data_IF_989536132790
#
_entry.id   IF_989536132790
#
_cell.length_a   1.000
_cell.length_b   1.000
_cell.length_c   1.000
_cell.angle_alpha   90.00
_cell.angle_beta   90.00
_cell.angle_gamma   90.00
#
_symmetry.space_group_name_H-M   'P 1'
#
loop_
_entity.id
_entity.type
_entity.pdbx_description
1 polymer ?
#
# COMPACT_ATOMS: atom_id res chain seq x y z
N UNK A 1 -19.91 -10.98 3.72
CA UNK A 1 -19.90 -10.15 2.68
C UNK A 1 -17.88 -10.40 2.53
N UNK A 2 -17.32 -10.49 1.53
CA UNK A 2 -16.17 -10.00 1.62
C UNK A 2 -15.71 -8.82 0.84
N UNK A 3 -14.79 -8.36 1.60
CA UNK A 3 -13.93 -6.86 0.37
C UNK A 3 -13.09 -7.13 -0.29
N UNK A 4 -12.87 -7.06 -1.27
CA UNK A 4 -11.99 -7.63 -2.28
C UNK A 4 -11.15 -6.02 -2.60
N UNK A 5 -11.84 -5.41 -3.64
CA UNK A 5 -11.78 -3.87 -4.38
C UNK A 5 -11.50 -2.81 -3.37
N UNK A 6 -10.61 -2.03 -2.95
CA UNK A 6 -10.19 -0.86 -2.40
C UNK A 6 -10.30 0.09 -3.35
N UNK A 7 -10.75 1.35 -2.85
CA UNK A 7 -10.26 2.59 -3.97
C UNK A 7 -10.11 3.76 -2.57
N UNK A 8 -8.28 4.35 -2.25
CA UNK A 8 -8.23 5.35 -1.93
C UNK A 8 -8.14 6.14 -2.90
N UNK A 9 -9.08 7.49 -2.34
CA UNK A 9 -8.96 8.85 -3.48
C UNK A 9 -8.19 9.93 -2.46
N UNK A 10 -6.85 9.69 -2.88
CA UNK A 10 -5.80 10.74 -2.54
C UNK A 10 -4.86 9.91 -2.34
N UNK A 11 -3.82 10.62 -2.48
CA UNK A 11 -2.37 10.42 -3.37
C UNK A 11 -1.39 11.13 -2.01
N UNK A 12 -1.46 11.67 -1.02
CA UNK A 12 -0.79 12.38 -0.11
C UNK A 12 0.01 11.22 0.33
N UNK A 13 0.35 11.52 1.96
CA UNK A 13 1.40 10.40 2.57
C UNK A 13 0.41 9.58 3.36
N UNK A 14 -0.62 10.12 4.08
CA UNK A 14 -1.83 9.34 4.40
C UNK A 14 -2.33 8.39 3.46
N UNK A 15 -3.02 8.70 2.41
CA UNK A 15 -3.36 7.62 1.38
C UNK A 15 -2.62 6.59 0.82
N UNK A 16 -1.54 6.99 0.52
CA UNK A 16 -0.29 6.28 -0.36
C UNK A 16 -0.08 5.37 1.00
N UNK A 17 0.01 5.36 2.01
CA UNK A 17 0.05 4.84 3.26
C UNK A 17 -1.04 3.95 3.31
N UNK A 18 -2.48 4.46 3.43
CA UNK A 18 -3.24 3.30 3.38
C UNK A 18 -3.50 2.34 2.23
N UNK A 19 -3.27 3.12 1.09
CA UNK A 19 -3.49 2.03 -0.15
C UNK A 19 -2.20 0.99 -0.19
N UNK A 20 -0.61 1.57 -0.10
CA UNK A 20 -0.01 0.31 -0.07
C UNK A 20 -0.28 -0.51 1.29
N UNK A 21 -0.46 -0.34 2.73
CA UNK A 21 -0.63 -1.73 3.70
C UNK A 21 -2.06 -2.34 3.27
N UNK A 22 -3.29 -1.78 2.94
CA UNK A 22 -4.02 -2.53 1.95
C UNK A 22 -3.80 -3.54 0.68
N UNK A 23 -3.15 -3.05 0.17
CA UNK A 23 -2.16 -4.18 -1.24
C UNK A 23 -1.29 -5.17 -0.66
N UNK A 24 -0.96 -4.47 0.66
CA UNK A 24 0.11 -5.59 1.29
C UNK A 24 -0.26 -6.67 1.86
N UNK A 25 -1.85 -6.47 2.34
CA UNK A 25 -2.59 -7.16 3.17
C UNK A 25 -3.85 -8.04 1.74
N UNK A 26 -3.24 -8.20 0.82
CA UNK A 26 -4.36 -8.73 -0.33
C UNK A 26 -5.08 -7.67 -0.70
N UNK A 27 -5.86 -7.08 -0.26
CA UNK A 27 -6.78 -6.22 -1.20
C UNK A 27 -6.25 -5.85 -2.73
N UNK A 28 -7.67 -5.76 -3.56
CA UNK A 28 -7.52 -5.22 -4.99
C UNK A 28 -7.25 -3.51 -4.68
N UNK A 29 -6.58 -2.89 -4.76
CA UNK A 29 -6.29 -1.51 -4.79
C UNK A 29 -5.81 -1.06 -5.96
N UNK A 30 -7.07 0.40 -6.04
CA UNK A 30 -6.86 1.33 -6.72
C UNK A 30 -7.33 2.90 -6.16
N UNK A 31 -6.06 3.46 -6.90
CA UNK A 31 -6.03 4.72 -6.00
C UNK A 31 -6.03 5.73 -6.90
N UNK A 32 -7.65 6.52 -6.88
CA UNK A 32 -7.91 7.97 -7.80
C UNK A 32 -7.10 9.00 -7.21
N UNK A 33 -6.84 10.03 -7.90
CA UNK A 33 -6.31 11.23 -8.15
C UNK A 33 -6.67 11.55 -9.32
N UNK A 34 -7.07 12.98 -9.02
CA UNK A 34 -7.72 14.23 -9.52
C UNK A 34 -6.90 14.76 -10.87
N UNK A 35 -5.70 14.48 -11.01
CA UNK A 35 -5.21 14.67 -12.24
C UNK A 35 -4.19 13.79 -12.57
N UNK A 36 -3.67 13.52 -13.98
CA UNK A 36 -2.44 12.69 -14.18
C UNK A 36 -1.19 13.68 -13.34
N UNK A 37 -0.83 15.01 -13.20
CA UNK A 37 -0.03 15.67 -12.19
C UNK A 37 0.29 14.91 -11.09
N UNK A 38 -1.25 14.67 -10.40
CA UNK A 38 -1.15 14.22 -9.33
C UNK A 38 -0.87 12.53 -9.06
N UNK A 39 -0.89 12.24 -10.37
CA UNK A 39 -0.28 10.39 -10.53
C UNK A 39 0.80 10.93 -10.79
N UNK A 40 1.26 11.48 -11.36
CA UNK A 40 3.04 11.52 -11.37
C UNK A 40 3.70 11.59 -9.91
N UNK A 41 2.90 12.65 -9.20
CA UNK A 41 3.74 13.10 -7.50
C UNK A 41 3.39 12.03 -6.47
N UNK A 42 2.39 11.49 -7.11
CA UNK A 42 2.47 10.30 -5.76
C UNK A 42 3.29 9.01 -6.15
N UNK A 43 3.23 8.32 -7.85
CA UNK A 43 4.27 7.16 -7.87
C UNK A 43 5.99 7.26 -6.61
N UNK A 44 6.40 8.47 -6.20
CA UNK A 44 7.99 8.54 -5.90
C UNK A 44 6.98 7.94 -4.18
N UNK A 45 6.25 8.37 -3.73
CA UNK A 45 5.73 8.13 -2.36
C UNK A 45 5.36 6.81 -2.33
N UNK A 46 5.15 5.55 -3.04
CA UNK A 46 4.70 4.48 -3.34
C UNK A 46 6.22 3.96 -3.16
N UNK A 47 7.20 4.18 -4.66
CA UNK A 47 8.36 3.61 -4.17
C UNK A 47 9.44 3.55 -2.86
N UNK A 48 9.45 4.97 -2.53
CA UNK A 48 9.54 4.82 -0.78
C UNK A 48 8.67 4.11 -0.25
N UNK A 49 7.52 4.37 -0.37
CA UNK A 49 7.05 2.85 0.66
C UNK A 49 7.33 1.35 0.62
N UNK A 50 7.56 1.06 -0.43
CA UNK A 50 8.02 -0.44 -1.13
C UNK A 50 9.34 -0.59 -0.83
N UNK A 51 10.67 0.42 -0.46
CA UNK A 51 11.32 0.50 -0.17
C UNK A 51 11.61 0.47 1.71
N UNK A 52 10.77 1.09 2.09
CA UNK A 52 10.57 0.81 3.59
C UNK A 52 10.09 -0.62 3.90
N UNK A 53 9.16 -0.83 3.33
CA UNK A 53 8.49 -2.11 3.39
C UNK A 53 9.98 -3.36 3.42
N UNK A 54 10.72 -3.41 2.19
CA UNK A 54 11.67 -4.12 2.08
C UNK A 54 12.78 -3.75 3.14
N UNK A 55 12.81 -2.84 3.35
CA UNK A 55 14.19 -2.43 4.57
C UNK A 55 13.70 -2.78 5.86
N UNK A 56 12.51 -2.63 6.47
CA UNK A 56 12.21 -3.24 7.43
C UNK A 56 11.42 -4.39 7.87
N UNK A 57 11.63 -5.43 6.95
CA UNK A 57 11.54 -6.55 6.71
C UNK A 57 12.83 -7.70 6.75
N UNK A 58 13.78 -6.68 6.23
CA UNK A 58 15.10 -7.57 6.16
C UNK A 58 15.84 -7.01 7.61
N UNK A 59 15.54 -6.01 8.34
CA UNK A 59 16.09 -5.78 9.48
C UNK A 59 15.28 -6.87 10.71
N UNK A 60 14.46 -7.03 10.04
CA UNK A 60 13.79 -8.20 10.68
C UNK A 60 14.66 -9.65 11.10
N UNK A 61 14.95 -9.73 10.07
CA UNK A 61 15.21 -11.31 10.05
C UNK A 61 16.98 -11.20 11.41
N UNK A 62 17.63 -9.99 11.72
CA UNK A 62 18.40 -10.28 12.36
C UNK A 62 18.03 -8.93 14.23
N UNK A 63 17.34 -8.29 13.69
CA UNK A 63 16.83 -7.26 14.88
C UNK A 63 15.36 -7.54 15.35
N UNK A 64 15.47 -8.36 16.57
CA UNK A 64 13.71 -8.20 17.19
C UNK A 64 13.17 -6.85 17.46
N UNK A 65 14.15 -5.94 17.42
CA UNK A 65 13.48 -4.89 17.91
C UNK A 65 12.84 -4.09 16.99
N UNK A 66 13.50 -4.78 15.49
CA UNK A 66 13.00 -4.41 14.12
C UNK A 66 11.51 -4.95 13.75
N UNK A 67 10.69 -5.61 14.80
CA UNK A 67 9.21 -5.83 14.32
C UNK A 67 8.06 -4.89 14.53
N UNK A 68 7.58 -5.20 13.20
CA UNK A 68 6.89 -4.47 12.74
C UNK A 68 5.05 -5.18 12.40
N UNK A 69 4.22 -4.98 13.91
CA UNK A 69 2.97 -5.52 13.75
C UNK A 69 1.94 -5.53 12.23
N UNK A 70 2.34 -4.37 11.38
CA UNK A 70 1.76 -4.27 10.50
C UNK A 70 2.17 -4.89 9.26
N UNK A 71 3.38 -5.33 9.56
CA UNK A 71 3.77 -6.12 8.36
C UNK A 71 3.84 -7.92 8.79
N UNK A 72 4.05 -8.17 10.00
CA UNK A 72 4.03 -9.61 10.35
C UNK A 72 3.14 -9.76 11.54
N UNK A 73 2.57 -11.15 11.30
CA UNK A 73 1.65 -11.22 12.39
C UNK A 73 2.69 -11.57 13.85
N UNK A 74 3.60 -12.04 13.58
CA UNK A 74 4.68 -12.48 14.67
C UNK A 74 5.70 -12.08 14.57
N UNK A 75 6.76 -11.54 15.68
CA UNK A 75 8.55 -11.52 15.51
C UNK A 75 9.03 -12.65 15.37
N UNK A 76 8.09 -13.72 15.40
CA UNK A 76 9.09 -14.99 15.19
C UNK A 76 8.73 -15.82 14.01
N UNK A 77 9.65 -14.97 13.14
CA UNK A 77 9.82 -15.16 11.61
C UNK A 77 11.34 -16.23 11.30
N UNK A 78 11.16 -17.24 10.40
CA UNK A 78 12.43 -17.36 10.02
C UNK A 78 12.54 -16.86 8.99
N UNK A 79 13.95 -16.53 8.00
CA UNK A 79 14.42 -15.96 7.14
C UNK A 79 13.66 -16.05 6.19
N UNK A 80 13.35 -17.25 5.52
CA UNK A 80 12.33 -17.63 4.37
C UNK A 80 11.02 -17.10 4.36
N UNK A 81 10.28 -17.06 5.84
CA UNK A 81 9.27 -16.67 6.04
C UNK A 81 9.38 -14.89 5.44
N UNK A 82 10.10 -14.61 5.80
CA UNK A 82 10.91 -12.92 5.54
C UNK A 82 10.79 -12.54 4.44
N UNK A 83 11.43 -13.55 3.51
CA UNK A 83 11.28 -13.33 2.23
C UNK A 83 10.16 -13.38 1.32
N UNK A 84 9.02 -14.61 1.82
CA UNK A 84 7.97 -14.32 1.32
C UNK A 84 7.25 -13.36 1.38
N UNK A 85 7.03 -12.51 2.98
CA UNK A 85 6.46 -11.08 3.47
C UNK A 85 7.17 -9.85 1.93
N UNK A 86 8.50 -10.14 1.60
CA UNK A 86 9.32 -9.49 1.20
C UNK A 86 8.77 -9.14 -0.70
N UNK A 87 8.50 -10.45 -0.82
CA UNK A 87 8.10 -10.98 -2.58
C UNK A 87 6.56 -10.10 -2.03
N UNK A 88 5.56 -10.31 -1.55
CA UNK A 88 4.13 -9.91 -0.99
C UNK A 88 4.32 -8.21 -0.75
N UNK A 89 5.05 -7.59 -0.50
CA UNK A 89 5.68 -6.06 -0.80
C UNK A 89 5.60 -5.91 -1.79
N UNK A 90 6.19 -6.74 -2.46
CA UNK A 90 7.17 -6.20 -3.93
C UNK A 90 5.30 -6.02 -4.63
N UNK A 91 5.00 -7.26 -4.87
CA UNK A 91 3.46 -7.68 -5.71
C UNK A 91 2.48 -6.79 -5.12
N UNK A 92 2.42 -6.19 -4.15
CA UNK A 92 1.43 -5.32 -3.64
C UNK A 92 1.99 -3.43 -4.35
N UNK A 93 3.40 -3.57 -4.22
CA UNK A 93 3.67 -2.66 -4.88
C UNK A 93 3.38 -2.45 -6.75
N UNK A 94 3.35 -3.70 -7.54
CA UNK A 94 2.91 -3.79 -8.84
C UNK A 94 1.66 -3.90 -8.89
N UNK A 95 0.86 -4.16 -8.37
CA UNK A 95 -0.46 -4.21 -8.13
C UNK A 95 -1.93 -3.16 -8.10
N UNK A 96 -1.08 -2.45 -7.87
CA UNK A 96 -1.52 -0.80 -7.14
C UNK A 96 -1.86 -0.39 -8.82
N UNK A 97 -3.03 0.47 -8.89
CA UNK A 97 -3.65 0.72 -10.13
C UNK A 97 -3.48 2.85 -9.67
N UNK A 98 -3.07 3.40 -10.54
CA UNK A 98 -3.48 4.40 -10.48
C UNK A 98 -4.47 4.44 -11.85
N UNK A 99 -5.80 5.74 -11.62
CA UNK A 99 -6.52 6.55 -12.21
C UNK A 99 -6.89 7.80 -12.30
N UNK A 100 -7.21 8.23 -12.67
CA UNK A 100 -8.15 9.83 -12.45
C UNK A 100 -9.43 9.78 -13.09
N UNK A 101 -9.98 8.36 -13.59
CA UNK A 101 -11.57 8.57 -13.50
C UNK A 101 -12.20 8.13 -12.09
N UNK A 102 -12.61 8.41 -11.49
CA UNK A 102 -13.45 8.40 -10.48
C UNK A 102 -14.80 7.41 -10.74
N UNK A 103 -15.13 7.73 -11.56
CA UNK A 103 -15.88 6.24 -11.85
C UNK A 103 -15.80 5.08 -12.33
N UNK A 104 -14.76 5.06 -13.21
CA UNK A 104 -13.80 3.78 -13.43
C UNK A 104 -13.58 3.15 -12.05
N UNK A 105 -12.91 4.01 -11.58
CA UNK A 105 -12.45 3.62 -10.20
C UNK A 105 -13.73 2.89 -9.02
N UNK A 106 -13.97 3.13 -8.60
CA UNK A 106 -15.90 3.51 -7.78
C UNK A 106 -16.19 2.31 -8.35
N UNK A 107 -16.43 1.75 -10.04
CA UNK A 107 -17.36 0.97 -10.37
C UNK A 107 -17.41 0.05 -9.90
N UNK A 108 -16.71 -1.33 -9.43
CA UNK A 108 -16.12 -2.44 -8.70
C UNK A 108 -15.70 -2.51 -7.37
N UNK A 109 -15.96 -0.87 -6.46
CA UNK A 109 -15.31 -0.94 -5.32
C UNK A 109 -16.10 -1.59 -4.24
N UNK A 110 -15.50 -2.53 -3.29
CA UNK A 110 -16.17 -2.84 -1.76
C UNK A 110 -16.19 -1.78 -1.00
N UNK A 111 -15.34 -1.28 -0.83
CA UNK A 111 -15.05 -0.15 -0.42
C UNK A 111 -14.54 0.95 -0.30
N UNK A 112 -14.30 2.30 -0.48
CA UNK A 112 -13.67 3.31 -0.59
C UNK A 112 -13.28 4.92 0.44
N UNK A 113 -12.00 4.81 0.25
CA UNK A 113 -11.53 5.32 1.35
C UNK A 113 -11.47 7.07 0.50
N UNK A 114 -11.72 7.69 1.13
CA UNK A 114 -11.33 9.17 1.50
C UNK A 114 -10.30 9.47 2.29
N UNK A 115 -8.98 9.64 1.22
CA UNK A 115 -7.85 10.68 2.28
C UNK A 115 -7.54 11.78 1.52
N UNK A 116 -8.16 12.18 0.90
CA UNK A 116 -8.11 13.62 0.58
C UNK A 116 -7.60 14.77 1.39
N UNK A 117 -6.21 15.24 1.25
CA UNK A 117 -6.21 16.07 1.87
C UNK A 117 -6.75 17.51 2.41
N UNK A 118 -7.08 18.06 2.95
CA UNK A 118 -8.03 19.38 3.23
C UNK A 118 -7.14 20.41 3.27
N UNK A 119 -7.24 21.11 2.18
CA UNK A 119 -6.19 22.37 1.68
C UNK A 119 -6.16 23.25 2.98
N UNK A 120 -5.52 23.91 3.66
CA UNK A 120 -5.57 24.66 4.89
C UNK A 120 -5.92 26.20 4.06
#
# INVERSE_FOLDING_TARGET
MTIKNVVVAGGGVLGSQIAYQAAYKGFNVTVWLRSEGSVERAKPKFEQLRQTYLATLEAMKSDPAAYCRGLADTPELSADQIEQLKQRAQQAFESIVFTTSYEAAAKDADLVIEAIAEDP
#
